data_IF_050457316075
#
_entry.id   IF_050457316075
#
_cell.length_a   1.000
_cell.length_b   1.000
_cell.length_c   1.000
_cell.angle_alpha   90.00
_cell.angle_beta   90.00
_cell.angle_gamma   90.00
#
_symmetry.space_group_name_H-M   'P 1'
#
loop_
_entity.id
_entity.type
_entity.pdbx_description
1 polymer ?
#
# COMPACT_ATOMS: atom_id res chain seq x y z
N UNK A 1 -12.34 7.69 -33.64
CA UNK A 1 -12.60 7.49 -32.68
C UNK A 1 -11.61 7.44 -30.94
N UNK A 2 -10.89 8.25 -30.45
CA UNK A 2 -10.56 8.01 -29.05
C UNK A 2 -10.56 9.68 -28.79
N UNK A 3 -11.57 9.73 -27.95
CA UNK A 3 -11.55 11.50 -26.79
C UNK A 3 -10.53 11.68 -26.39
N UNK A 4 -9.60 12.27 -26.65
CA UNK A 4 -8.62 12.81 -25.93
C UNK A 4 -8.76 14.49 -24.83
N UNK A 5 -9.61 13.81 -23.64
CA UNK A 5 -9.72 15.53 -22.80
C UNK A 5 -8.59 15.53 -21.95
N UNK A 6 -8.29 16.65 -23.25
CA UNK A 6 -7.34 17.79 -22.35
C UNK A 6 -8.32 18.52 -21.43
N UNK A 7 -7.86 18.19 -20.35
CA UNK A 7 -7.85 19.39 -19.29
C UNK A 7 -6.71 20.43 -18.83
N UNK A 8 -6.85 21.55 -19.48
CA UNK A 8 -6.33 23.00 -19.10
C UNK A 8 -6.59 23.23 -17.90
N UNK A 9 -5.62 23.76 -16.78
CA UNK A 9 -5.40 24.52 -15.73
C UNK A 9 -3.81 25.17 -16.11
N UNK A 10 -4.35 26.45 -16.86
CA UNK A 10 -3.70 27.82 -16.96
C UNK A 10 -3.33 28.95 -15.46
N UNK A 11 -2.01 29.13 -15.43
CA UNK A 11 -1.68 30.20 -14.50
C UNK A 11 -1.25 29.68 -13.07
N UNK A 12 -0.01 30.25 -12.52
CA UNK A 12 0.60 31.03 -12.81
C UNK A 12 2.15 31.00 -11.67
N UNK A 13 3.01 31.15 -12.09
CA UNK A 13 4.55 31.82 -11.01
C UNK A 13 5.41 31.00 -11.21
N UNK A 14 6.52 30.40 -11.39
CA UNK A 14 7.78 30.61 -11.52
C UNK A 14 8.86 29.55 -10.16
N UNK A 15 9.36 28.83 -11.42
CA UNK A 15 10.75 28.67 -11.48
C UNK A 15 11.24 27.47 -12.26
N UNK A 16 12.35 27.90 -12.99
CA UNK A 16 12.97 27.20 -13.87
C UNK A 16 13.51 25.87 -13.53
N UNK A 17 12.88 24.47 -13.92
CA UNK A 17 13.08 23.17 -13.93
C UNK A 17 13.24 22.81 -15.76
N UNK A 18 13.88 22.65 -16.38
CA UNK A 18 14.05 22.09 -17.66
C UNK A 18 13.69 20.54 -17.44
N UNK A 19 12.90 20.08 -17.38
CA UNK A 19 12.73 18.27 -17.60
C UNK A 19 12.75 17.84 -19.01
N UNK A 20 13.33 17.49 -19.61
CA UNK A 20 13.93 16.58 -20.56
C UNK A 20 13.04 15.58 -20.76
N UNK A 21 12.31 14.81 -21.49
CA UNK A 21 11.59 13.84 -21.52
C UNK A 21 12.70 12.28 -21.62
N UNK A 22 13.04 11.78 -20.76
CA UNK A 22 13.34 9.87 -20.99
C UNK A 22 12.60 9.01 -20.96
N UNK A 23 12.49 8.08 -21.55
CA UNK A 23 11.29 6.33 -21.21
C UNK A 23 11.86 5.67 -20.73
N UNK A 24 11.22 5.38 -20.02
CA UNK A 24 10.77 4.00 -19.34
C UNK A 24 12.29 3.27 -19.64
N UNK A 25 12.88 2.68 -18.60
CA UNK A 25 13.00 1.34 -17.83
C UNK A 25 13.25 1.06 -16.87
N UNK A 26 12.70 0.39 -16.23
CA UNK A 26 13.29 -0.32 -14.75
C UNK A 26 13.86 0.70 -13.84
N UNK A 27 13.19 1.89 -13.53
CA UNK A 27 14.05 2.73 -12.12
C UNK A 27 12.53 2.56 -10.82
N UNK A 28 12.56 2.30 -9.63
CA UNK A 28 11.94 2.86 -8.65
C UNK A 28 12.78 3.84 -8.49
N UNK A 29 11.81 5.12 -8.62
CA UNK A 29 12.21 6.50 -8.50
C UNK A 29 11.39 6.76 -7.41
N UNK A 30 11.99 7.01 -5.94
CA UNK A 30 10.83 7.57 -4.73
C UNK A 30 11.95 8.28 -4.53
N UNK A 31 11.46 9.71 -5.30
CA UNK A 31 11.48 10.98 -4.62
C UNK A 31 10.61 11.46 -3.57
N UNK A 32 10.36 12.17 -2.31
CA UNK A 32 10.13 13.41 -2.17
C UNK A 32 10.79 13.71 -0.63
N UNK A 33 10.38 15.24 -1.00
CA UNK A 33 11.30 15.98 -0.06
C UNK A 33 11.13 16.40 1.47
N UNK A 34 11.68 16.57 2.13
CA UNK A 34 11.62 17.27 3.79
C UNK A 34 10.86 16.57 4.66
N UNK A 35 11.25 15.75 5.35
CA UNK A 35 10.65 15.47 6.60
C UNK A 35 11.75 16.57 8.02
N UNK A 36 11.00 17.85 8.17
CA UNK A 36 11.34 17.68 9.68
C UNK A 36 11.03 16.24 10.39
N UNK A 37 12.12 15.79 11.12
CA UNK A 37 11.91 14.96 12.42
C UNK A 37 11.72 13.48 11.79
N UNK A 38 11.73 12.71 11.00
CA UNK A 38 11.51 11.42 11.62
C UNK A 38 12.33 10.42 10.23
N UNK A 39 13.17 10.34 10.71
CA UNK A 39 14.07 8.73 10.34
C UNK A 39 13.33 7.82 9.75
N UNK A 40 12.99 7.66 8.53
CA UNK A 40 12.93 6.22 8.03
C UNK A 40 12.79 6.27 6.68
N UNK A 41 14.20 6.53 5.89
CA UNK A 41 14.39 6.23 4.61
C UNK A 41 15.11 4.58 3.95
N UNK A 42 13.88 3.37 3.77
CA UNK A 42 14.32 2.29 3.63
C UNK A 42 13.93 2.12 2.15
N UNK A 43 15.75 2.81 1.71
CA UNK A 43 15.41 2.70 0.05
C UNK A 43 16.47 1.35 0.06
N UNK A 44 15.15 -0.06 -0.55
CA UNK A 44 15.75 -0.95 -0.97
C UNK A 44 17.22 -1.00 -2.28
N UNK A 45 18.08 -0.49 -2.03
CA UNK A 45 18.77 -1.01 -3.31
C UNK A 45 19.47 -2.10 -3.14
N UNK A 46 19.09 -3.37 -3.88
CA UNK A 46 19.96 -4.42 -3.60
C UNK A 46 20.67 -4.52 -4.38
N UNK A 47 21.87 -5.65 -4.29
CA UNK A 47 22.93 -5.47 -5.46
C UNK A 47 22.39 -6.91 -5.85
N UNK A 48 22.50 -6.87 -6.88
CA UNK A 48 22.48 -7.92 -8.21
C UNK A 48 23.86 -8.46 -8.60
N UNK A 49 24.10 -9.71 -8.20
CA UNK A 49 25.36 -10.66 -7.95
C UNK A 49 25.04 -11.76 -8.87
N UNK A 50 25.98 -11.89 -9.69
CA UNK A 50 25.65 -13.53 -10.92
C UNK A 50 26.60 -14.36 -9.78
N UNK A 51 25.93 -15.86 -9.38
CA UNK A 51 26.25 -17.10 -9.14
C UNK A 51 27.99 -17.49 -8.88
N UNK A 52 28.05 -17.28 -10.72
CA UNK A 52 29.47 -16.96 -10.60
C UNK A 52 30.51 -16.23 -9.62
N UNK A 53 29.91 -14.80 -9.58
CA UNK A 53 30.73 -13.92 -9.12
C UNK A 53 30.58 -14.60 -7.57
N UNK A 54 29.53 -14.59 -7.37
CA UNK A 54 29.30 -14.93 -5.82
C UNK A 54 30.59 -16.12 -5.04
N UNK A 55 30.32 -16.87 -6.51
CA UNK A 55 31.47 -18.26 -5.55
C UNK A 55 33.03 -17.80 -5.88
N UNK A 56 33.41 -16.81 -6.17
CA UNK A 56 34.45 -16.56 -6.50
C UNK A 56 35.33 -15.53 -4.89
N UNK A 57 33.48 -14.58 -4.31
CA UNK A 57 33.50 -13.61 -3.74
C UNK A 57 32.92 -13.73 -2.35
N UNK A 58 32.83 -14.83 -1.89
CA UNK A 58 31.69 -14.82 -0.92
C UNK A 58 31.54 -14.37 0.63
N UNK A 59 32.91 -14.44 1.21
CA UNK A 59 33.29 -13.80 2.31
C UNK A 59 32.92 -12.20 2.31
N UNK A 60 33.11 -11.89 0.64
CA UNK A 60 33.09 -10.38 1.44
C UNK A 60 31.78 -9.99 0.57
N UNK A 61 30.77 -10.53 0.18
CA UNK A 61 29.23 -10.37 0.03
C UNK A 61 28.24 -10.69 1.45
N UNK A 62 29.28 -11.88 2.25
CA UNK A 62 28.43 -12.47 3.23
C UNK A 62 28.96 -10.86 4.44
N UNK A 63 29.97 -10.15 4.08
CA UNK A 63 29.87 -8.80 4.68
C UNK A 63 29.17 -7.64 4.87
N UNK A 64 28.97 -7.71 3.29
CA UNK A 64 28.27 -6.44 3.12
C UNK A 64 26.56 -6.72 3.92
N UNK A 65 25.90 -8.37 3.62
CA UNK A 65 24.86 -8.90 4.19
C UNK A 65 25.14 -8.62 5.61
N UNK A 66 26.01 -9.08 6.24
CA UNK A 66 26.00 -8.83 8.21
C UNK A 66 25.81 -7.10 7.99
N UNK A 67 26.57 -5.78 7.25
CA UNK A 67 26.46 -5.13 7.11
C UNK A 67 24.72 -4.41 7.08
N UNK A 68 23.99 -4.83 7.10
CA UNK A 68 22.40 -4.56 6.22
C UNK A 68 22.39 -4.90 4.96
N UNK A 69 23.10 -5.10 4.21
CA UNK A 69 23.39 -4.50 2.39
C UNK A 69 22.61 -6.10 2.02
N UNK A 70 21.57 -5.73 1.24
CA UNK A 70 20.95 -7.09 0.82
C UNK A 70 21.47 -7.19 -0.74
N UNK A 71 21.33 -8.60 -0.71
CA UNK A 71 22.40 -9.48 -1.98
C UNK A 71 20.93 -9.79 -2.83
N UNK A 72 20.94 -9.79 -3.94
CA UNK A 72 20.26 -10.35 -4.84
C UNK A 72 20.99 -11.49 -6.02
N UNK A 73 21.07 -13.05 -5.73
CA UNK A 73 21.61 -13.58 -6.46
C UNK A 73 21.48 -13.98 -7.28
N UNK A 74 22.18 -14.31 -8.99
CA UNK A 74 21.10 -14.59 -10.13
C UNK A 74 22.02 -15.56 -10.98
N UNK A 75 20.92 -16.49 -11.21
CA UNK A 75 21.74 -17.41 -12.34
C UNK A 75 21.05 -17.38 -13.73
N UNK A 76 22.13 -16.30 -14.69
CA UNK A 76 21.26 -16.69 -16.02
C UNK A 76 20.84 -14.96 -16.11
N UNK A 77 19.30 -14.82 -16.53
CA UNK A 77 18.35 -14.09 -16.41
C UNK A 77 17.12 -13.88 -15.38
N UNK A 78 17.31 -15.07 -14.98
CA UNK A 78 16.72 -14.86 -13.34
C UNK A 78 17.07 -14.48 -12.17
N UNK A 79 16.86 -13.77 -11.73
CA UNK A 79 17.12 -13.56 -9.67
C UNK A 79 16.36 -14.94 -8.72
N UNK A 80 16.97 -15.63 -8.62
CA UNK A 80 16.57 -17.18 -8.08
C UNK A 80 17.10 -16.89 -6.12
N UNK A 81 17.49 -16.33 -5.54
CA UNK A 81 17.65 -15.78 -3.74
C UNK A 81 18.57 -14.68 -3.63
N UNK A 82 17.69 -14.30 -2.47
CA UNK A 82 17.87 -13.27 -2.03
C UNK A 82 18.45 -13.51 -0.86
N UNK A 83 19.78 -12.97 -0.32
CA UNK A 83 20.47 -12.72 1.16
C UNK A 83 20.26 -11.59 1.80
N UNK A 84 19.53 -11.92 3.12
CA UNK A 84 19.50 -10.91 3.60
C UNK A 84 19.28 -11.18 5.57
N UNK A 85 20.12 -9.99 6.07
CA UNK A 85 20.06 -10.39 7.60
C UNK A 85 19.35 -10.84 8.06
N UNK A 86 18.52 -12.06 8.92
CA UNK A 86 17.50 -12.09 9.33
C UNK A 86 16.92 -11.45 10.50
N UNK A 87 17.01 -9.97 11.29
CA UNK A 87 16.73 -9.04 11.76
C UNK A 87 15.82 -8.43 11.06
N UNK A 88 16.64 -8.04 9.98
CA UNK A 88 15.95 -7.33 8.91
C UNK A 88 15.02 -7.47 8.37
N UNK A 89 15.03 -9.20 7.97
CA UNK A 89 13.83 -9.61 7.75
C UNK A 89 12.74 -9.71 8.36
N UNK A 90 12.61 -9.84 9.79
CA UNK A 90 11.70 -9.89 11.23
C UNK A 90 11.37 -8.23 11.38
N UNK A 91 12.05 -7.23 11.08
CA UNK A 91 11.72 -5.84 11.40
C UNK A 91 10.45 -5.76 10.10
N UNK A 92 11.00 -6.19 8.41
CA UNK A 92 10.32 -5.58 7.51
C UNK A 92 9.16 -6.59 7.55
N UNK A 93 8.56 -7.95 8.20
CA UNK A 93 7.31 -8.38 8.67
C UNK A 93 6.74 -7.71 9.72
N UNK A 94 7.40 -7.13 10.73
CA UNK A 94 6.58 -6.46 12.01
C UNK A 94 5.59 -4.99 11.28
N UNK A 95 6.52 -4.69 10.58
CA UNK A 95 6.26 -3.27 9.68
C UNK A 95 5.23 -3.61 8.77
N UNK A 96 5.02 -4.62 7.94
CA UNK A 96 4.01 -5.13 6.99
C UNK A 96 3.02 -5.26 7.83
N UNK A 97 3.06 -6.10 9.37
CA UNK A 97 1.88 -6.24 10.10
C UNK A 97 0.87 -5.18 10.78
N UNK A 98 1.91 -4.43 11.05
CA UNK A 98 1.21 -2.67 11.75
C UNK A 98 1.24 -2.16 10.38
N UNK A 99 1.31 -2.14 9.73
CA UNK A 99 0.63 -1.04 8.05
C UNK A 99 -0.68 -1.80 7.78
N UNK A 100 -0.59 -3.26 7.92
CA UNK A 100 -1.80 -3.86 7.61
C UNK A 100 -2.89 -3.83 8.76
N UNK A 101 -2.75 -3.52 9.80
CA UNK A 101 -3.43 -3.26 11.42
C UNK A 101 -3.50 -1.86 10.74
N UNK A 102 -2.90 -1.00 10.29
CA UNK A 102 -3.33 0.09 10.36
C UNK A 102 -4.23 0.82 9.21
N UNK A 103 -4.20 -0.11 7.71
CA UNK A 103 -5.04 -0.08 6.86
C UNK A 103 -6.58 -0.49 7.17
N UNK A 104 -6.83 -1.75 8.10
CA UNK A 104 -8.13 -2.21 8.76
C UNK A 104 -8.54 -1.25 9.53
N UNK A 105 -8.18 -0.45 10.19
CA UNK A 105 -8.12 0.66 10.95
C UNK A 105 -9.17 1.82 10.24
N UNK A 106 -8.62 2.75 9.39
CA UNK A 106 -8.90 3.29 8.67
C UNK A 106 -9.66 2.88 7.62
N UNK A 107 -10.25 1.86 6.72
CA UNK A 107 -10.91 1.24 6.18
C UNK A 107 -12.70 1.52 7.27
N UNK A 108 -11.99 0.93 8.40
CA UNK A 108 -13.43 1.21 9.23
C UNK A 108 -13.98 2.25 10.01
N UNK A 109 -12.77 3.45 9.83
CA UNK A 109 -12.94 4.66 9.88
C UNK A 109 -13.48 5.44 8.90
N UNK A 110 -13.24 5.08 7.44
CA UNK A 110 -14.16 5.62 6.42
C UNK A 110 -15.19 4.62 6.04
N UNK A 111 -15.81 4.02 6.64
CA UNK A 111 -16.97 3.23 6.41
C UNK A 111 -18.35 4.26 7.21
N UNK A 112 -17.09 4.17 8.92
CA UNK A 112 -18.12 5.47 10.13
C UNK A 112 -18.17 6.66 9.54
N UNK A 113 -17.37 7.63 8.53
CA UNK A 113 -17.15 8.75 7.94
C UNK A 113 -18.32 8.35 6.83
N UNK A 114 -18.64 7.80 6.00
CA UNK A 114 -19.46 7.28 4.67
C UNK A 114 -20.96 7.30 5.44
N UNK A 115 -20.90 6.29 6.61
CA UNK A 115 -22.59 6.18 7.04
C UNK A 115 -23.00 7.91 7.68
N UNK A 116 -22.05 8.39 8.60
CA UNK A 116 -22.16 9.20 9.32
C UNK A 116 -22.05 11.06 8.17
N UNK A 117 -21.83 10.76 6.94
CA UNK A 117 -22.34 11.79 6.33
C UNK A 117 -23.43 11.64 4.93
N UNK A 118 -23.85 10.84 4.96
CA UNK A 118 -25.17 10.22 4.91
C UNK A 118 -26.30 10.23 5.97
N UNK A 119 -27.48 11.86 5.37
CA UNK A 119 -28.01 12.06 6.29
C UNK A 119 -29.64 11.04 6.18
N UNK A 120 -29.64 10.41 5.21
CA UNK A 120 -30.81 9.61 4.96
C UNK A 120 -30.67 8.56 5.42
N UNK A 121 -29.58 7.95 5.39
CA UNK A 121 -28.93 6.45 6.30
C UNK A 121 -29.03 7.08 8.25
N UNK A 122 -28.43 8.09 8.16
CA UNK A 122 -28.72 8.24 9.91
C UNK A 122 -29.89 8.23 10.07
N UNK A 123 -30.95 8.91 9.50
CA UNK A 123 -32.19 9.26 9.35
C UNK A 123 -33.37 7.65 9.72
N UNK A 124 -32.81 6.78 8.72
CA UNK A 124 -33.27 5.14 9.08
C UNK A 124 -32.52 4.46 10.11
N UNK A 125 -31.16 5.08 10.20
CA UNK A 125 -30.60 3.77 11.65
C UNK A 125 -31.22 4.44 12.53
N UNK A 126 -31.66 5.69 13.12
CA UNK A 126 -32.73 6.52 14.26
C UNK A 126 -33.97 5.86 14.03
N UNK A 127 -34.65 5.49 13.23
CA UNK A 127 -36.27 5.22 12.78
C UNK A 127 -36.05 3.52 13.38
N UNK A 128 -34.91 2.93 12.82
CA UNK A 128 -34.58 0.93 13.42
C UNK A 128 -34.48 1.76 14.56
N UNK A 129 -33.28 2.03 15.44
CA UNK A 129 -33.75 2.10 16.88
C UNK A 129 -34.61 2.39 17.36
N UNK A 130 -35.59 3.30 16.72
CA UNK A 130 -36.82 3.09 17.46
C UNK A 130 -37.91 1.99 17.59
N UNK A 131 -37.31 1.44 16.12
CA UNK A 131 -38.76 0.08 15.87
C UNK A 131 -37.88 -0.83 17.12
N UNK A 132 -36.59 -1.06 16.87
CA UNK A 132 -36.40 -1.98 18.20
C UNK A 132 -36.15 -2.12 19.47
N UNK A 133 -36.34 -0.58 19.84
CA UNK A 133 -36.84 -0.41 21.55
C UNK A 133 -38.57 -0.56 21.74
N UNK A 134 -39.13 -0.23 20.78
CA UNK A 134 -40.40 -0.47 20.61
C UNK A 134 -41.37 -2.02 20.13
N UNK A 135 -39.84 -3.07 20.21
CA UNK A 135 -40.47 -4.42 19.94
C UNK A 135 -41.08 -4.77 18.34
N UNK A 136 -40.94 -3.98 17.48
CA UNK A 136 -40.83 -4.18 16.33
C UNK A 136 -39.62 -4.78 15.69
N UNK A 137 -40.16 -6.23 14.87
CA UNK A 137 -39.44 -6.75 14.21
C UNK A 137 -40.07 -7.75 13.24
N UNK A 138 -39.35 -7.91 12.19
CA UNK A 138 -40.00 -8.78 11.37
C UNK A 138 -39.63 -10.13 11.63
N UNK A 139 -39.91 -11.53 11.64
CA UNK A 139 -39.21 -12.36 11.08
C UNK A 139 -38.41 -13.03 10.49
N UNK A 140 -37.49 -13.88 10.31
CA UNK A 140 -36.85 -14.61 9.24
C UNK A 140 -37.46 -15.03 7.89
N UNK A 141 -38.82 -15.43 8.89
CA UNK A 141 -40.10 -16.62 8.11
C UNK A 141 -41.20 -15.83 7.15
N UNK A 142 -41.10 -14.83 8.20
CA UNK A 142 -42.04 -13.15 7.61
C UNK A 142 -41.65 -12.98 6.38
N UNK A 143 -40.18 -12.37 6.52
CA UNK A 143 -39.31 -11.40 5.65
C UNK A 143 -39.00 -12.46 4.32
N UNK A 144 -39.02 -13.71 4.69
CA UNK A 144 -38.57 -14.60 3.40
C UNK A 144 -40.02 -14.71 2.86
N UNK A 145 -41.29 -14.83 3.38
CA UNK A 145 -42.61 -15.06 2.75
C UNK A 145 -42.71 -13.96 2.02
N UNK A 146 -42.67 -12.22 2.79
CA UNK A 146 -42.67 -11.39 1.62
C UNK A 146 -41.67 -10.80 0.83
N UNK A 147 -40.40 -11.25 0.41
CA UNK A 147 -39.59 -11.10 -0.30
C UNK A 147 -39.62 -12.73 -1.56
N UNK A 148 -40.93 -13.52 -1.36
CA UNK A 148 -40.90 -14.67 -2.26
C UNK A 148 -39.62 -15.57 -1.76
N UNK A 149 -38.88 -15.88 -1.56
CA UNK A 149 -37.90 -16.66 -0.93
C UNK A 149 -38.68 -18.07 -0.21
N UNK A 150 -38.22 -18.70 -0.71
CA UNK A 150 -38.42 -20.29 -0.61
C UNK A 150 -37.36 -21.06 0.33
#
# INVERSE_FOLDING_TARGET
MMVSSSIYLSSLHSSKARFLPYTLQSGIIFCRERQRGEKMQTIFSDEVVPVAELRKNLSSYLEKVRNGQPISIVQGDKADVALIRRDTLRQVYGQLEEARKAVAELERLIETYEILADDDLMDKIRRSEEDIAQGRFISLEDLKAELGLK
#
